data_IF_611553323881
#
_entry.id   IF_611553323881
#
_cell.length_a   1.000
_cell.length_b   1.000
_cell.length_c   1.000
_cell.angle_alpha   90.00
_cell.angle_beta   90.00
_cell.angle_gamma   90.00
#
_symmetry.space_group_name_H-M   'P 1'
#
loop_
_entity.id
_entity.type
_entity.pdbx_description
1 polymer ?
#
# COMPACT_ATOMS: atom_id res chain seq x y z
N UNK A 1 -50.21 -24.73 4.79
CA UNK A 1 -49.87 -23.55 5.76
C UNK A 1 -49.00 -22.96 4.71
N UNK A 2 -49.78 -21.69 3.92
CA UNK A 2 -48.31 -21.18 2.68
C UNK A 2 -48.26 -20.16 3.24
N UNK A 3 -46.85 -20.26 3.88
CA UNK A 3 -46.11 -19.13 4.24
C UNK A 3 -46.24 -17.82 4.03
N UNK A 4 -46.67 -16.50 4.48
CA UNK A 4 -46.34 -15.50 3.68
C UNK A 4 -45.10 -15.06 4.41
N UNK A 5 -44.08 -14.56 3.13
CA UNK A 5 -42.85 -14.16 3.54
C UNK A 5 -43.17 -12.63 3.28
N UNK A 6 -43.22 -12.04 4.65
CA UNK A 6 -43.29 -10.36 4.61
C UNK A 6 -42.10 -9.96 4.69
N UNK A 7 -41.80 -9.31 3.32
CA UNK A 7 -40.11 -8.41 3.00
C UNK A 7 -40.27 -7.03 3.54
N UNK A 8 -39.85 -6.69 4.83
CA UNK A 8 -39.78 -4.87 4.78
C UNK A 8 -38.90 -4.85 4.17
N UNK A 9 -38.57 -4.33 2.61
CA UNK A 9 -37.92 -3.32 2.28
C UNK A 9 -37.64 -1.84 3.32
N UNK A 10 -36.45 -1.36 3.82
CA UNK A 10 -36.16 -0.06 3.87
C UNK A 10 -36.16 0.59 2.95
N UNK A 11 -37.30 1.41 2.82
CA UNK A 11 -37.04 2.68 1.88
C UNK A 11 -35.80 3.36 1.37
N UNK A 12 -34.67 3.47 2.52
CA UNK A 12 -33.19 3.85 2.23
C UNK A 12 -32.33 2.90 1.27
N UNK A 13 -32.66 1.49 1.94
CA UNK A 13 -31.92 0.62 0.95
C UNK A 13 -32.28 0.80 -0.56
N UNK A 14 -33.66 0.49 -0.58
CA UNK A 14 -34.21 0.84 -2.19
C UNK A 14 -33.90 2.70 -2.44
N UNK A 15 -33.86 3.19 -2.16
CA UNK A 15 -33.33 4.63 -2.88
C UNK A 15 -31.96 4.29 -2.91
N UNK A 16 -31.23 3.88 -1.91
CA UNK A 16 -30.17 3.71 -2.15
C UNK A 16 -29.57 2.89 -3.41
N UNK A 17 -30.23 1.94 -3.11
CA UNK A 17 -29.97 1.09 -4.67
C UNK A 17 -30.49 1.78 -5.31
N UNK A 18 -30.87 2.36 -6.04
CA UNK A 18 -31.14 3.12 -7.40
C UNK A 18 -30.44 4.26 -7.56
N UNK A 19 -29.96 4.59 -6.43
CA UNK A 19 -28.84 5.86 -6.56
C UNK A 19 -27.60 5.43 -6.60
N UNK A 20 -27.28 4.32 -6.67
CA UNK A 20 -25.98 3.44 -7.13
C UNK A 20 -25.98 3.05 -8.51
N UNK A 21 -27.26 2.35 -8.72
CA UNK A 21 -27.43 1.84 -10.45
C UNK A 21 -27.44 3.50 -11.01
N UNK A 22 -28.15 4.33 -10.76
CA UNK A 22 -28.13 5.00 -11.60
C UNK A 22 -26.25 6.07 -11.93
N UNK A 23 -25.77 6.13 -10.39
CA UNK A 23 -24.19 6.51 -10.57
C UNK A 23 -23.35 5.63 -11.43
N UNK A 24 -23.85 4.21 -11.41
CA UNK A 24 -22.91 3.21 -12.03
C UNK A 24 -23.40 3.71 -14.00
N UNK A 25 -24.76 3.77 -14.32
CA UNK A 25 -25.43 4.35 -15.31
C UNK A 25 -24.67 5.34 -16.03
N UNK A 26 -24.25 6.44 -15.06
CA UNK A 26 -23.62 7.53 -15.54
C UNK A 26 -22.59 7.53 -15.58
N UNK A 27 -21.52 6.82 -14.85
CA UNK A 27 -19.98 5.95 -15.32
C UNK A 27 -20.05 5.55 -16.69
N UNK A 28 -21.24 3.96 -17.01
CA UNK A 28 -20.87 3.51 -17.65
C UNK A 28 -21.24 4.43 -18.95
N UNK A 29 -21.83 5.86 -19.03
CA UNK A 29 -22.17 6.79 -20.37
C UNK A 29 -21.16 7.18 -20.81
N UNK A 30 -20.45 7.79 -19.18
CA UNK A 30 -18.96 8.74 -19.82
C UNK A 30 -18.37 7.72 -19.97
N UNK A 31 -18.26 6.73 -19.80
CA UNK A 31 -16.83 6.09 -20.38
C UNK A 31 -17.05 5.78 -22.01
N UNK A 32 -18.41 5.48 -22.59
CA UNK A 32 -18.88 5.61 -23.90
C UNK A 32 -18.43 6.52 -24.96
N UNK A 33 -18.97 7.50 -24.09
CA UNK A 33 -18.78 8.73 -24.88
C UNK A 33 -17.63 9.16 -24.64
N UNK A 34 -16.40 8.98 -23.68
CA UNK A 34 -14.92 9.33 -23.91
C UNK A 34 -14.31 8.38 -24.54
N UNK A 35 -14.83 7.01 -24.67
CA UNK A 35 -13.59 5.78 -25.15
C UNK A 35 -14.40 5.18 -26.25
N UNK A 36 -16.05 5.07 -26.75
CA UNK A 36 -16.32 4.79 -27.12
C UNK A 36 -17.19 3.10 -27.29
N UNK A 37 -16.37 2.48 -25.65
CA UNK A 37 -17.27 1.46 -25.19
C UNK A 37 -16.87 1.43 -23.27
N UNK A 38 -18.25 1.20 -22.91
CA UNK A 38 -18.58 1.63 -21.42
C UNK A 38 -17.72 0.45 -20.85
N UNK A 39 -16.91 -0.67 -21.65
CA UNK A 39 -16.19 -2.11 -20.79
C UNK A 39 -14.96 -1.41 -20.70
N UNK A 40 -14.74 -0.71 -21.50
CA UNK A 40 -13.04 0.12 -21.30
C UNK A 40 -12.78 0.40 -20.18
N UNK A 41 -11.84 -0.52 -19.63
CA UNK A 41 -11.04 0.02 -18.23
C UNK A 41 -9.90 0.73 -18.48
N UNK A 42 -9.60 1.50 -17.48
CA UNK A 42 -8.16 2.37 -17.68
C UNK A 42 -6.86 1.50 -17.29
N UNK A 43 -7.02 0.45 -17.42
CA UNK A 43 -5.82 -0.30 -17.82
C UNK A 43 -5.63 -1.21 -19.16
N UNK A 44 -7.00 -1.25 -19.84
CA UNK A 44 -7.08 -1.31 -21.27
C UNK A 44 -6.11 -0.16 -22.28
N UNK A 45 -5.87 1.12 -21.54
CA UNK A 45 -5.48 2.06 -22.14
C UNK A 45 -4.74 2.32 -22.69
N UNK A 46 -3.68 2.58 -24.21
CA UNK A 46 -2.47 2.47 -23.87
C UNK A 46 -1.45 3.37 -23.48
N UNK A 47 -1.04 2.86 -22.51
CA UNK A 47 -0.20 4.33 -21.58
C UNK A 47 1.01 5.06 -21.98
N UNK A 48 1.92 4.44 -23.34
CA UNK A 48 2.94 4.86 -23.79
C UNK A 48 2.48 4.03 -25.40
N UNK A 49 3.13 5.11 -25.86
CA UNK A 49 3.65 4.26 -27.55
C UNK A 49 4.80 4.15 -27.34
N UNK A 50 5.29 2.96 -26.92
CA UNK A 50 6.57 2.23 -26.77
C UNK A 50 7.07 2.31 -28.45
N UNK A 51 8.29 3.09 -28.54
CA UNK A 51 8.37 2.97 -30.29
C UNK A 51 9.76 1.50 -30.77
N UNK A 52 9.22 0.54 -29.85
CA UNK A 52 10.28 -0.41 -29.82
C UNK A 52 9.88 -1.68 -29.70
N UNK A 53 9.40 -1.85 -31.62
CA UNK A 53 8.73 -3.10 -32.11
C UNK A 53 8.45 -4.36 -31.43
N UNK A 54 9.16 -4.92 -31.14
CA UNK A 54 10.38 -6.12 -30.95
C UNK A 54 9.74 -6.41 -29.54
N UNK A 55 9.53 -5.73 -28.32
CA UNK A 55 9.25 -5.68 -26.91
C UNK A 55 7.82 -5.19 -27.30
N UNK A 56 6.86 -4.91 -28.45
CA UNK A 56 5.70 -4.87 -28.13
C UNK A 56 4.92 -6.24 -28.40
N UNK A 57 4.92 -7.08 -29.29
CA UNK A 57 4.67 -8.54 -29.75
C UNK A 57 4.90 -9.08 -28.42
N UNK A 58 5.14 -9.07 -27.84
CA UNK A 58 5.06 -10.04 -26.56
C UNK A 58 4.03 -9.26 -25.31
N UNK A 59 3.90 -7.83 -25.07
CA UNK A 59 3.18 -7.50 -24.29
C UNK A 59 1.77 -7.09 -25.06
N UNK A 60 1.65 -7.04 -26.47
CA UNK A 60 0.06 -6.57 -26.73
C UNK A 60 0.01 -7.90 -27.54
N UNK A 61 0.32 -9.48 -27.29
CA UNK A 61 -0.29 -10.90 -27.59
C UNK A 61 -0.72 -11.16 -25.76
N UNK A 62 -0.09 -10.21 -24.46
CA UNK A 62 -0.97 -10.70 -23.62
C UNK A 62 -1.75 -9.79 -23.57
N UNK A 63 -1.97 -8.72 -24.25
CA UNK A 63 -2.96 -7.46 -24.04
C UNK A 63 -4.40 -8.07 -25.00
N UNK A 64 -4.53 -8.87 -25.86
CA UNK A 64 -5.52 -9.33 -27.10
C UNK A 64 -6.78 -10.07 -26.26
N UNK A 65 -6.83 -10.11 -25.32
CA UNK A 65 -8.23 -10.77 -24.51
C UNK A 65 -8.74 -9.75 -23.03
N UNK A 66 -9.43 -8.96 -23.97
CA UNK A 66 -10.31 -7.96 -23.03
C UNK A 66 -12.08 -9.16 -22.67
N UNK A 67 -10.88 -9.48 -21.54
CA UNK A 67 -11.97 -10.10 -20.59
C UNK A 67 -11.60 -9.43 -19.22
N UNK A 68 -12.10 -9.65 -17.95
CA UNK A 68 -11.93 -9.93 -16.49
C UNK A 68 -11.10 -10.69 -16.71
N UNK A 69 -10.79 -11.93 -16.92
CA UNK A 69 -9.77 -12.69 -16.88
C UNK A 69 -8.28 -12.68 -17.39
N UNK A 70 -8.42 -11.44 -17.86
CA UNK A 70 -7.03 -11.21 -18.58
C UNK A 70 -6.54 -10.00 -17.55
N UNK A 71 -7.03 -9.32 -16.59
CA UNK A 71 -6.31 -8.63 -15.99
C UNK A 71 -6.20 -9.46 -14.95
N UNK A 72 -6.49 -10.37 -14.13
CA UNK A 72 -5.69 -11.24 -12.80
C UNK A 72 -5.70 -12.58 -13.33
N UNK A 73 -4.10 -12.98 -13.78
CA UNK A 73 -3.61 -14.01 -13.93
C UNK A 73 -2.75 -14.67 -13.44
N UNK A 74 -2.82 -16.12 -13.29
CA UNK A 74 -2.38 -16.52 -12.23
C UNK A 74 -0.62 -17.18 -11.98
N UNK A 75 -0.20 -17.12 -13.61
CA UNK A 75 0.93 -16.91 -14.08
C UNK A 75 1.58 -16.28 -13.87
N UNK A 76 1.13 -14.89 -13.30
CA UNK A 76 1.81 -13.66 -12.86
C UNK A 76 2.10 -13.89 -11.31
N UNK A 77 1.15 -14.40 -10.44
CA UNK A 77 1.79 -14.64 -9.09
C UNK A 77 2.85 -14.55 -8.71
N UNK A 78 3.77 -15.39 -8.65
CA UNK A 78 5.09 -15.42 -8.08
C UNK A 78 5.94 -13.98 -8.82
N UNK A 79 5.89 -13.33 -9.68
CA UNK A 79 6.46 -12.04 -10.27
C UNK A 79 5.67 -11.52 -9.09
N UNK A 80 4.24 -10.96 -9.46
CA UNK A 80 3.50 -10.28 -8.53
C UNK A 80 3.86 -10.33 -7.04
N UNK A 81 4.26 -11.38 -6.40
CA UNK A 81 4.56 -11.66 -5.14
C UNK A 81 5.67 -11.06 -4.81
N UNK A 82 6.94 -11.28 -5.82
CA UNK A 82 8.42 -10.65 -5.56
C UNK A 82 8.31 -9.17 -5.33
N UNK A 83 7.27 -8.38 -6.27
CA UNK A 83 6.96 -7.08 -6.07
C UNK A 83 6.62 -6.59 -5.14
N UNK A 84 5.28 -7.01 -4.88
CA UNK A 84 4.75 -6.84 -3.89
C UNK A 84 5.57 -6.96 -2.43
N UNK A 85 6.46 -7.80 -2.19
CA UNK A 85 7.18 -8.53 -1.16
C UNK A 85 8.67 -7.84 -0.80
N UNK A 86 8.84 -8.13 -1.99
CA UNK A 86 10.83 -8.07 -2.00
C UNK A 86 11.60 -6.71 -2.87
N UNK A 87 10.65 -6.62 -3.84
CA UNK A 87 11.21 -5.68 -5.03
C UNK A 87 11.80 -4.90 -4.45
N UNK A 88 12.96 -3.97 -4.72
CA UNK A 88 13.37 -3.15 -4.35
C UNK A 88 13.07 -1.69 -4.53
N UNK A 89 12.12 -1.60 -5.44
CA UNK A 89 11.66 -0.70 -6.00
C UNK A 89 10.14 -0.51 -5.04
N UNK A 90 9.44 -1.30 -4.42
CA UNK A 90 8.33 -1.30 -3.96
C UNK A 90 7.76 -1.71 -2.81
N UNK A 91 8.65 -3.02 -2.98
CA UNK A 91 8.12 -3.96 -1.74
C UNK A 91 8.13 -4.25 -0.26
N UNK A 92 7.63 -4.48 0.57
CA UNK A 92 6.93 -4.04 1.65
C UNK A 92 8.08 -4.14 2.63
N UNK A 93 9.08 -5.03 2.62
CA UNK A 93 10.52 -5.31 3.16
C UNK A 93 11.45 -3.98 3.07
N UNK A 94 11.18 -3.25 1.91
CA UNK A 94 12.13 -2.39 1.63
C UNK A 94 11.64 -1.17 2.13
N UNK A 95 10.30 -0.66 2.41
CA UNK A 95 9.35 0.23 2.26
C UNK A 95 8.50 0.30 4.07
N UNK A 96 7.85 -1.10 4.41
CA UNK A 96 8.06 -0.54 5.94
C UNK A 96 8.42 -2.16 6.44
N UNK A 97 9.38 -2.38 6.96
CA UNK A 97 10.29 -3.34 7.34
C UNK A 97 10.12 -3.39 8.68
N UNK A 98 9.36 -2.39 9.47
CA UNK A 98 8.32 -2.70 10.93
C UNK A 98 7.19 -3.74 11.18
N UNK A 99 6.88 -4.45 9.10
CA UNK A 99 5.89 -5.18 9.04
C UNK A 99 6.21 -6.48 9.21
N UNK A 100 7.86 -6.59 9.44
CA UNK A 100 8.43 -7.98 9.65
C UNK A 100 8.23 -8.49 10.63
N UNK A 101 8.23 -7.78 11.98
CA UNK A 101 7.42 -8.24 13.49
C UNK A 101 6.72 -8.89 13.22
N UNK A 102 5.27 -8.81 12.13
CA UNK A 102 3.75 -9.05 12.03
C UNK A 102 4.22 -10.66 11.77
N UNK A 103 5.40 -10.85 11.14
CA UNK A 103 5.06 -12.34 10.76
C UNK A 103 5.63 -13.15 12.12
N UNK A 104 6.39 -12.48 13.06
CA UNK A 104 6.88 -13.31 14.18
C UNK A 104 5.55 -13.41 15.04
N UNK A 105 4.45 -11.90 14.84
CA UNK A 105 3.32 -11.99 15.87
C UNK A 105 2.26 -13.19 15.13
N UNK A 106 2.31 -13.60 13.68
CA UNK A 106 1.70 -14.37 12.96
C UNK A 106 1.75 -15.69 13.77
N UNK A 107 3.16 -16.15 14.04
CA UNK A 107 3.46 -17.28 14.06
C UNK A 107 3.56 -17.62 15.91
N UNK A 108 3.24 -16.92 16.74
CA UNK A 108 2.64 -16.99 18.09
C UNK A 108 1.41 -16.74 18.08
N UNK A 109 0.45 -16.16 17.33
CA UNK A 109 -0.47 -16.27 17.14
C UNK A 109 -1.45 -17.63 16.58
N UNK A 110 -0.65 -18.62 15.70
CA UNK A 110 -1.15 -19.75 15.35
C UNK A 110 -1.59 -20.91 16.19
N UNK A 111 -0.78 -21.11 17.00
CA UNK A 111 -1.41 -21.76 18.63
C UNK A 111 -2.82 -21.64 19.01
N UNK A 112 -3.66 -20.73 18.39
CA UNK A 112 -4.82 -19.84 19.57
C UNK A 112 -5.75 -19.51 17.86
N UNK A 113 -6.15 -19.96 17.28
CA UNK A 113 -6.54 -20.06 15.99
C UNK A 113 -8.02 -19.50 16.22
N UNK A 114 -8.64 -18.53 16.50
CA UNK A 114 -10.30 -17.78 16.06
C UNK A 114 -10.88 -17.73 15.48
N UNK A 115 -11.65 -17.53 14.88
CA UNK A 115 -12.53 -16.70 13.79
C UNK A 115 -12.18 -15.25 13.52
N UNK A 116 -11.82 -14.84 14.62
CA UNK A 116 -11.03 -13.22 14.42
C UNK A 116 -9.48 -13.07 13.45
N UNK A 117 -8.94 -14.09 14.10
CA UNK A 117 -7.68 -13.98 13.30
C UNK A 117 -7.75 -14.67 12.45
N UNK A 118 -8.62 -16.17 11.74
CA UNK A 118 -9.07 -16.69 10.19
C UNK A 118 -9.25 -15.77 9.11
N UNK A 119 -10.18 -14.21 10.45
CA UNK A 119 -10.59 -13.64 8.69
C UNK A 119 -9.61 -12.57 8.84
N UNK A 120 -8.90 -12.23 9.80
CA UNK A 120 -7.78 -10.65 9.28
C UNK A 120 -6.77 -11.55 8.36
N UNK A 121 -6.32 -13.26 8.69
CA UNK A 121 -5.36 -13.91 7.53
C UNK A 121 -6.01 -14.26 6.64
N UNK A 122 -7.45 -13.89 5.91
CA UNK A 122 -7.99 -14.51 4.68
C UNK A 122 -7.67 -13.38 4.18
N UNK A 123 -8.35 -12.09 4.44
CA UNK A 123 -8.08 -10.49 4.21
C UNK A 123 -6.35 -9.80 3.63
N UNK A 124 -5.32 -10.58 4.44
CA UNK A 124 -4.25 -10.32 4.04
C UNK A 124 -3.63 -10.98 2.72
N UNK A 125 -4.41 -12.45 2.99
CA UNK A 125 -3.70 -13.94 1.72
C UNK A 125 -4.67 -13.06 0.26
N UNK A 126 -6.06 -12.54 0.65
CA UNK A 126 -6.86 -12.58 -0.49
C UNK A 126 -6.31 -11.30 -1.29
N UNK A 127 -5.83 -10.02 0.10
CA UNK A 127 -5.72 -8.86 -0.67
C UNK A 127 -4.34 -9.25 -1.47
N UNK A 128 -3.31 -9.88 -1.13
CA UNK A 128 -2.07 -9.89 -1.43
C UNK A 128 -1.99 -11.30 -3.34
N UNK A 129 -2.99 -11.80 -3.26
CA UNK A 129 -3.31 -12.97 -3.84
C UNK A 129 -3.82 -12.27 -5.19
N UNK A 130 -5.26 -11.03 -4.73
CA UNK A 130 -5.23 -10.56 -5.86
C UNK A 130 -4.84 -9.38 -6.44
N UNK A 131 -3.18 -8.55 -5.79
CA UNK A 131 -2.96 -7.84 -6.28
C UNK A 131 -1.58 -8.30 -7.21
N UNK A 132 -0.84 -9.47 -6.57
CA UNK A 132 0.42 -10.25 -7.16
C UNK A 132 -0.16 -10.68 -8.67
N UNK A 133 -1.72 -11.48 -8.31
CA UNK A 133 -2.45 -11.96 -9.96
C UNK A 133 -2.60 -10.30 -10.83
N UNK A 134 -2.36 -9.22 -10.13
CA UNK A 134 -3.25 -8.10 -11.27
C UNK A 134 -1.81 -7.79 -12.21
N UNK A 135 -2.21 -7.36 -13.45
CA UNK A 135 -1.58 -6.93 -14.52
C UNK A 135 -0.49 -6.12 -13.93
N UNK A 136 -0.42 -5.39 -13.44
CA UNK A 136 0.72 -4.16 -13.09
C UNK A 136 0.35 -4.26 -11.88
N UNK A 137 1.46 -5.68 -10.83
CA UNK A 137 1.55 -4.97 -9.56
C UNK A 137 2.12 -4.53 -8.56
N UNK A 138 3.12 -3.73 -9.07
CA UNK A 138 3.45 -2.37 -8.74
C UNK A 138 2.84 -1.30 -9.00
N UNK A 139 1.33 -0.93 -9.21
CA UNK A 139 0.51 -0.36 -9.22
C UNK A 139 1.12 1.40 -9.93
N UNK A 140 1.90 1.16 -10.76
CA UNK A 140 2.18 2.37 -11.72
C UNK A 140 2.90 3.36 -10.80
N UNK A 141 3.06 4.72 -11.07
CA UNK A 141 4.05 5.80 -10.54
C UNK A 141 3.45 6.28 -9.09
N UNK A 142 3.96 5.34 -8.05
CA UNK A 142 3.51 5.44 -6.76
C UNK A 142 4.59 5.01 -5.87
N UNK A 143 4.55 5.58 -4.45
CA UNK A 143 5.42 5.42 -3.46
C UNK A 143 4.97 4.17 -2.78
N UNK A 144 6.04 3.01 -3.17
CA UNK A 144 5.58 2.14 -2.27
C UNK A 144 4.40 1.20 -2.51
N UNK A 145 4.02 -0.46 -2.09
CA UNK A 145 3.19 -1.31 -2.35
C UNK A 145 1.56 -0.85 -1.94
N UNK A 146 1.15 0.05 -2.79
CA UNK A 146 0.20 1.01 -2.62
C UNK A 146 -1.25 0.09 -2.10
N UNK A 147 -1.39 -1.19 -2.82
CA UNK A 147 -2.21 -2.10 -3.30
C UNK A 147 -2.26 -2.72 -1.41
N UNK A 148 -0.98 -2.95 -0.92
CA UNK A 148 -0.95 -3.24 0.52
C UNK A 148 -1.19 -2.99 1.47
N UNK A 149 -1.91 -1.34 1.34
CA UNK A 149 -2.53 -0.65 2.47
C UNK A 149 -3.28 -1.40 3.43
N UNK A 150 -4.21 -1.63 2.55
CA UNK A 150 -5.31 -2.63 3.97
C UNK A 150 -4.46 -3.98 4.30
N UNK A 151 -3.58 -4.86 4.00
CA UNK A 151 -2.84 -5.83 4.63
C UNK A 151 -1.87 -4.96 5.36
N UNK A 152 -1.13 -4.08 5.32
CA UNK A 152 -0.49 -3.14 6.31
C UNK A 152 -1.11 -3.39 7.58
N UNK A 153 -1.97 -2.50 7.92
CA UNK A 153 -2.87 -2.25 8.58
C UNK A 153 -3.41 -3.29 9.61
N UNK A 154 -3.69 -4.57 8.68
CA UNK A 154 -3.75 -5.72 9.50
C UNK A 154 -2.68 -6.39 10.48
N UNK A 155 -1.84 -6.24 9.51
CA UNK A 155 -0.23 -6.46 9.88
C UNK A 155 0.51 -5.84 10.74
N UNK A 156 -0.08 -4.44 11.24
CA UNK A 156 0.56 -3.56 12.25
C UNK A 156 -0.26 -4.01 13.68
N UNK A 157 -1.20 -5.07 13.86
CA UNK A 157 -1.93 -6.15 14.58
C UNK A 157 -1.07 -6.46 15.09
N UNK A 158 -0.46 -7.66 14.49
CA UNK A 158 0.13 -8.88 14.83
C UNK A 158 1.68 -8.49 15.15
N UNK A 159 2.46 -7.55 14.42
CA UNK A 159 2.84 -6.76 15.28
C UNK A 159 3.17 -6.03 16.75
N UNK A 160 2.22 -5.53 17.10
CA UNK A 160 1.42 -5.30 18.30
C UNK A 160 1.57 -6.72 19.18
N UNK A 161 1.02 -7.69 18.67
CA UNK A 161 0.94 -8.98 19.25
C UNK A 161 2.22 -9.62 19.43
N UNK A 162 3.14 -9.84 18.70
CA UNK A 162 4.56 -9.92 18.89
C UNK A 162 5.36 -8.77 20.08
N UNK A 163 4.66 -7.93 20.30
CA UNK A 163 5.00 -6.58 20.98
C UNK A 163 4.70 -7.25 22.58
N UNK A 164 3.59 -7.67 22.92
CA UNK A 164 2.81 -8.03 23.76
C UNK A 164 3.27 -9.25 24.30
N UNK A 165 3.33 -10.39 23.28
CA UNK A 165 3.55 -12.03 24.01
C UNK A 165 4.96 -12.11 23.72
N UNK A 166 5.65 -11.49 22.80
CA UNK A 166 7.25 -12.08 23.27
C UNK A 166 7.79 -11.79 24.30
N UNK A 167 8.49 -13.38 24.95
CA UNK A 167 9.16 -12.82 26.70
C UNK A 167 9.93 -11.90 26.41
N UNK A 168 10.96 -11.95 25.65
CA UNK A 168 12.03 -10.70 26.15
C UNK A 168 11.47 -9.17 25.29
N UNK A 169 11.08 -9.18 26.21
CA UNK A 169 9.97 -7.62 26.26
C UNK A 169 11.18 -6.35 25.57
N UNK A 170 12.46 -6.29 26.38
CA UNK A 170 13.02 -5.32 25.84
C UNK A 170 13.59 -5.48 24.82
N UNK A 171 14.13 -6.24 24.48
CA UNK A 171 14.55 -7.02 22.77
C UNK A 171 13.03 -6.54 21.72
N UNK A 172 12.07 -7.26 21.88
CA UNK A 172 11.10 -7.01 21.19
C UNK A 172 10.96 -5.21 21.05
N UNK A 173 10.65 -4.63 22.09
CA UNK A 173 10.98 -2.28 21.81
C UNK A 173 12.04 -2.21 21.14
N UNK A 174 13.15 -2.93 21.51
CA UNK A 174 14.65 -2.40 20.56
C UNK A 174 14.23 -2.85 19.40
N UNK A 175 14.19 -3.87 18.80
CA UNK A 175 13.43 -4.57 17.67
C UNK A 175 12.89 -3.53 17.12
N UNK A 176 11.13 -3.19 17.81
CA UNK A 176 10.06 -2.08 16.87
C UNK A 176 11.03 -0.75 16.50
N UNK A 177 11.73 -0.08 18.02
CA UNK A 177 12.53 1.33 17.56
C UNK A 177 13.18 0.93 16.37
N UNK A 178 13.92 0.00 16.01
CA UNK A 178 15.22 -0.19 15.41
C UNK A 178 14.27 0.01 13.63
N UNK A 179 13.33 -1.37 13.83
CA UNK A 179 12.59 -0.80 12.12
C UNK A 179 11.82 0.10 12.31
N UNK A 180 10.94 0.77 13.09
CA UNK A 180 10.31 1.99 13.22
C UNK A 180 11.42 2.86 11.97
N UNK A 181 12.36 2.97 12.90
CA UNK A 181 13.35 4.48 12.76
C UNK A 181 13.26 3.95 11.20
N UNK A 182 13.71 2.58 10.58
CA UNK A 182 13.70 2.62 9.27
C UNK A 182 12.54 2.91 7.87
N UNK A 183 11.47 2.74 9.05
CA UNK A 183 10.05 2.39 8.44
C UNK A 183 9.25 3.92 8.16
N UNK A 184 9.87 4.51 9.27
CA UNK A 184 8.88 6.38 9.93
C UNK A 184 10.11 6.90 8.52
N UNK A 185 11.36 6.83 8.80
CA UNK A 185 12.35 7.55 7.37
C UNK A 185 11.82 7.38 6.01
N UNK A 186 11.53 6.14 5.91
CA UNK A 186 11.39 5.49 4.22
C UNK A 186 9.53 6.17 3.53
N UNK A 187 8.92 6.31 4.82
CA UNK A 187 7.76 6.54 4.68
C UNK A 187 7.29 8.36 4.58
N UNK A 188 8.92 9.01 5.52
CA UNK A 188 8.43 10.31 5.54
C UNK A 188 9.41 10.71 4.34
N UNK A 189 10.15 10.22 3.58
CA UNK A 189 10.85 10.51 2.72
C UNK A 189 10.00 10.92 1.30
N UNK A 190 9.03 9.59 1.27
CA UNK A 190 7.88 9.80 0.20
C UNK A 190 7.47 11.01 0.66
N UNK A 191 6.81 11.07 1.63
CA UNK A 191 5.68 11.90 1.81
C UNK A 191 5.96 13.42 2.07
N UNK A 192 7.33 13.74 2.27
CA UNK A 192 8.18 15.53 1.72
C UNK A 192 8.26 15.53 0.28
N UNK A 193 8.97 14.44 -0.15
CA UNK A 193 9.33 14.69 -1.38
C UNK A 193 8.50 14.80 -2.87
N UNK A 194 8.22 13.24 -2.96
CA UNK A 194 6.62 13.04 -4.22
C UNK A 194 6.47 11.43 -3.90
N UNK A 195 5.10 11.23 -4.20
CA UNK A 195 4.31 10.37 -4.10
C UNK A 195 4.53 9.51 -5.63
N UNK A 196 4.47 10.11 -6.70
CA UNK A 196 5.05 9.79 -7.68
C UNK A 196 6.33 9.32 -8.38
N UNK A 197 6.49 8.21 -7.69
CA UNK A 197 7.68 7.04 -8.08
C UNK A 197 7.59 6.40 -9.10
N UNK A 198 8.49 6.27 -10.41
CA UNK A 198 8.45 5.61 -11.22
C UNK A 198 8.28 4.33 -10.93
N UNK A 199 7.98 3.11 -11.92
CA UNK A 199 8.29 1.53 -11.79
C UNK A 199 9.31 1.72 -12.05
N UNK A 200 10.26 0.43 -11.45
CA UNK A 200 11.58 0.29 -11.92
C UNK A 200 11.19 -0.03 -13.81
N UNK A 201 10.26 -0.73 -14.41
CA UNK A 201 10.22 -0.93 -15.53
C UNK A 201 10.07 0.47 -16.70
N UNK A 202 9.71 1.23 -16.07
CA UNK A 202 9.49 2.81 -16.93
C UNK A 202 11.13 3.40 -16.62
N UNK A 203 12.05 3.28 -15.36
CA UNK A 203 12.79 3.88 -14.79
C UNK A 203 14.06 3.61 -15.35
N UNK A 204 14.01 2.54 -15.62
CA UNK A 204 15.53 1.79 -16.57
C UNK A 204 15.17 2.03 -17.73
N UNK A 205 14.20 2.22 -18.83
CA UNK A 205 13.61 2.97 -20.07
C UNK A 205 14.26 4.38 -20.29
N UNK A 206 13.73 5.33 -19.16
CA UNK A 206 14.10 6.14 -19.13
C UNK A 206 15.21 7.37 -18.49
N UNK A 207 16.02 6.02 -17.92
CA UNK A 207 17.52 6.02 -17.44
C UNK A 207 17.39 6.85 -16.24
N UNK A 208 16.50 6.52 -15.79
CA UNK A 208 16.07 7.71 -14.08
C UNK A 208 16.36 7.21 -13.14
N UNK A 209 16.47 7.47 -12.05
CA UNK A 209 16.43 6.48 -10.68
C UNK A 209 14.70 5.57 -10.32
N UNK A 210 14.61 5.12 -9.52
CA UNK A 210 13.44 4.25 -9.05
C UNK A 210 13.39 4.14 -7.56
N UNK A 211 12.40 4.14 -6.93
CA UNK A 211 12.15 3.25 -5.57
C UNK A 211 12.48 4.52 -4.21
N UNK A 212 13.44 4.07 -3.31
CA UNK A 212 13.53 5.29 -2.62
C UNK A 212 15.06 5.73 -3.07
N UNK A 213 15.41 5.42 -3.87
CA UNK A 213 16.79 6.06 -4.26
C UNK A 213 16.00 7.71 -4.79
N UNK A 214 14.91 7.49 -5.74
CA UNK A 214 14.25 8.33 -6.74
C UNK A 214 14.09 9.70 -5.16
N UNK A 215 13.14 9.05 -3.88
CA UNK A 215 13.08 10.11 -3.57
C UNK A 215 14.29 10.93 -2.47
N UNK A 216 15.47 9.68 -2.67
CA UNK A 216 16.22 10.63 -1.86
C UNK A 216 17.13 11.60 -2.90
N UNK A 217 17.40 11.37 -3.80
CA UNK A 217 17.56 12.06 -4.72
C UNK A 217 16.85 13.68 -4.86
N UNK A 218 15.56 13.59 -4.64
CA UNK A 218 14.29 14.86 -4.14
C UNK A 218 14.87 15.42 -3.16
N UNK A 219 14.82 14.84 -2.03
CA UNK A 219 15.84 15.26 -0.70
C UNK A 219 16.71 15.99 -0.99
N UNK A 220 17.76 15.65 -1.28
CA UNK A 220 19.50 16.33 -1.90
C UNK A 220 19.25 17.01 -2.78
N UNK A 221 18.34 17.22 -3.55
CA UNK A 221 17.82 18.68 -4.37
C UNK A 221 17.46 19.69 -3.60
N UNK A 222 17.04 19.50 -2.66
CA UNK A 222 15.88 20.37 -2.16
C UNK A 222 14.17 20.47 -2.99
N UNK A 223 14.18 19.57 -3.61
CA UNK A 223 13.04 19.16 -4.16
C UNK A 223 11.44 18.83 -3.49
N UNK A 224 10.45 19.41 -3.14
CA UNK A 224 9.35 19.39 -2.10
C UNK A 224 8.15 19.51 -3.12
N UNK A 225 7.06 18.86 -2.79
CA UNK A 225 5.73 19.28 -2.89
C UNK A 225 4.91 19.82 -1.50
N UNK A 226 5.85 19.54 -0.35
CA UNK A 226 5.51 19.92 1.04
C UNK A 226 4.90 21.83 1.00
N UNK A 227 4.08 22.16 0.43
CA UNK A 227 3.30 23.41 1.20
C UNK A 227 4.14 23.82 2.54
N UNK A 228 3.99 23.00 3.65
CA UNK A 228 4.14 23.90 4.97
C UNK A 228 5.64 23.98 4.73
N UNK A 229 6.61 23.32 4.16
CA UNK A 229 8.39 23.73 4.06
C UNK A 229 8.31 24.99 3.47
N UNK A 230 7.43 24.65 1.97
CA UNK A 230 8.02 26.32 0.80
C UNK A 230 7.57 27.22 1.86
N UNK A 231 6.33 27.32 2.66
CA UNK A 231 6.05 28.25 2.89
C UNK A 231 6.72 28.77 4.28
N UNK A 232 7.17 28.50 4.84
CA UNK A 232 7.29 28.51 6.28
C UNK A 232 8.95 28.45 7.07
N UNK A 233 9.53 27.10 6.12
CA UNK A 233 10.53 26.61 6.86
C UNK A 233 12.36 26.97 5.40
N UNK A 234 11.18 26.60 4.25
CA UNK A 234 12.24 26.99 3.21
C UNK A 234 13.87 28.02 3.20
N UNK A 235 13.38 29.28 4.01
CA UNK A 235 13.92 30.50 4.34
C UNK A 235 15.30 29.77 5.28
N UNK A 236 14.93 29.09 6.09
CA UNK A 236 15.73 28.89 7.65
C UNK A 236 16.61 27.43 7.85
N UNK A 237 15.91 26.10 6.67
CA UNK A 237 16.31 25.17 7.23
C UNK A 237 16.41 24.30 5.50
N UNK A 238 17.25 24.15 5.13
CA UNK A 238 17.57 22.81 4.43
C UNK A 238 16.09 21.68 4.40
N UNK A 239 15.91 20.90 3.27
CA UNK A 239 15.10 20.08 3.41
C UNK A 239 15.05 18.48 4.04
N UNK A 240 16.60 18.50 3.93
CA UNK A 240 17.34 17.83 4.60
C UNK A 240 17.47 17.58 6.32
N UNK A 241 17.61 19.17 6.70
CA UNK A 241 17.13 19.28 8.22
C UNK A 241 15.67 19.37 8.57
N UNK A 242 15.35 19.45 7.63
CA UNK A 242 13.71 19.25 8.27
C UNK A 242 13.38 17.64 8.08
N UNK A 243 13.61 16.91 7.29
CA UNK A 243 13.13 15.61 7.40
C UNK A 243 14.11 15.25 8.61
N UNK A 244 14.82 15.65 9.01
CA UNK A 244 15.56 15.25 10.15
C UNK A 244 14.60 15.35 11.45
N UNK A 245 14.60 16.59 11.45
CA UNK A 245 13.96 17.04 12.75
C UNK A 245 12.51 16.18 12.21
N UNK A 246 11.59 16.06 11.80
CA UNK A 246 10.31 15.30 11.54
C UNK A 246 10.53 14.11 12.02
N UNK A 247 11.36 13.09 11.37
CA UNK A 247 11.91 12.16 11.83
C UNK A 247 12.30 11.84 12.92
N UNK A 248 13.23 12.12 13.70
CA UNK A 248 13.60 12.34 15.22
C UNK A 248 12.14 12.71 15.94
N UNK A 249 11.11 13.32 15.74
CA UNK A 249 10.20 13.94 16.34
C UNK A 249 9.35 12.34 16.28
N UNK A 250 9.11 11.75 15.54
CA UNK A 250 8.43 10.31 15.03
C UNK A 250 9.00 9.58 15.96
N UNK A 251 10.35 9.15 16.14
CA UNK A 251 11.05 8.43 16.91
C UNK A 251 11.03 8.11 18.27
N UNK A 252 10.90 9.82 18.64
CA UNK A 252 10.87 10.00 20.51
C UNK A 252 9.60 9.71 20.60
N UNK A 253 8.67 10.11 19.81
CA UNK A 253 6.78 9.76 20.18
C UNK A 253 6.62 8.64 20.02
N UNK A 254 7.44 7.72 19.01
CA UNK A 254 7.03 5.89 18.90
C UNK A 254 8.08 5.39 20.49
N UNK A 255 9.42 5.96 21.16
CA UNK A 255 9.82 5.72 22.04
C UNK A 255 9.25 5.76 23.12
N UNK A 256 8.56 6.60 23.33
CA UNK A 256 7.46 7.22 24.27
C UNK A 256 6.03 6.54 24.29
N UNK A 257 5.35 6.52 23.80
CA UNK A 257 4.16 5.17 23.34
C UNK A 257 4.66 3.53 23.78
N UNK A 258 6.07 3.46 23.70
CA UNK A 258 6.59 1.78 23.91
C UNK A 258 7.09 1.46 25.02
N UNK A 259 7.60 2.67 25.82
CA UNK A 259 8.48 2.70 26.91
C UNK A 259 7.80 3.13 28.16
N UNK A 260 6.43 4.13 28.06
CA UNK A 260 5.97 5.42 29.22
C UNK A 260 5.04 4.85 29.33
N UNK A 261 3.97 4.58 28.51
CA UNK A 261 2.70 4.17 28.30
C UNK A 261 2.36 3.44 29.24
N UNK A 262 2.79 1.98 28.91
CA UNK A 262 2.86 0.53 29.48
C UNK A 262 3.40 0.89 31.30
N UNK A 263 3.81 1.99 31.59
CA UNK A 263 4.46 2.05 32.99
C UNK A 263 3.27 3.02 33.63
N UNK A 264 2.55 4.05 32.67
CA UNK A 264 1.61 4.79 33.50
C UNK A 264 0.41 3.47 33.80
N UNK A 265 -0.36 2.88 32.81
CA UNK A 265 -1.19 2.20 32.67
C UNK A 265 -1.22 0.99 34.04
N UNK A 266 0.20 0.55 34.31
CA UNK A 266 -0.20 -0.36 35.67
C UNK A 266 -0.06 0.54 37.09
N UNK A 267 -0.02 1.62 36.91
CA UNK A 267 -0.44 2.40 38.22
C UNK A 267 -1.89 2.70 38.47
N UNK A 268 -2.48 2.69 37.45
CA UNK A 268 -4.25 2.68 37.67
C UNK A 268 -5.12 1.76 37.83
N UNK A 269 -4.28 0.67 37.83
CA UNK A 269 -4.65 -0.86 38.00
C UNK A 269 -4.20 -1.47 39.33
#
# INVERSE_FOLDING_TARGET
MRNNINIHFKTALIIGGIASVGMLGVFGWYHYAAYGNWKTLANHLPRYEITNMDKIQAYLNLKNTPSLGGIFLEERLPNGLYELLIAPDKGILFFSPILLLALLGIAMSTKRINMERLILFICIAVNLILYASFTDPWGGWAYGPRYLIPSMAILSLFAGIFLAEFPYQLIAKLLAVLMFSVSSAVALLGALTTNAVPPRIEAVYFKIKYGILFAAEYLQKNHTGSFLYNQFFAHQLSLFQYFLIINNVLIVLFILVLFVVPRVSRHES
#
